data_IF_615430484958
#
_entry.id   IF_615430484958
#
_cell.length_a   1.000
_cell.length_b   1.000
_cell.length_c   1.000
_cell.angle_alpha   90.00
_cell.angle_beta   90.00
_cell.angle_gamma   90.00
#
_symmetry.space_group_name_H-M   'P 1'
#
loop_
_entity.id
_entity.type
_entity.pdbx_description
1 polymer ?
#
# COMPACT_ATOMS: atom_id res chain seq x y z
N UNK A 1 -10.37 -8.70 -12.19
CA UNK A 1 -10.00 -7.32 -11.56
C UNK A 1 -9.05 -7.04 -10.34
N UNK A 2 -7.50 -6.62 -10.75
CA UNK A 2 -6.78 -6.38 -9.88
C UNK A 2 -6.73 -5.42 -8.73
N UNK A 3 -6.97 -5.37 -7.44
CA UNK A 3 -6.68 -4.17 -6.28
C UNK A 3 -5.63 -3.18 -6.18
N UNK A 4 -4.69 -3.90 -6.68
CA UNK A 4 -3.11 -2.91 -6.79
C UNK A 4 -3.18 -2.06 -7.49
N UNK A 5 -4.26 -2.56 -9.27
CA UNK A 5 -3.91 -1.65 -10.26
C UNK A 5 -5.02 -0.65 -9.88
N UNK A 6 -5.98 -0.51 -9.24
CA UNK A 6 -7.43 0.37 -8.58
C UNK A 6 -6.72 1.29 -7.78
N UNK A 7 -5.55 0.96 -6.62
CA UNK A 7 -4.74 1.88 -6.09
C UNK A 7 -3.38 2.84 -6.68
N UNK A 8 -3.28 2.37 -7.85
CA UNK A 8 -2.58 2.94 -8.76
C UNK A 8 -3.08 4.04 -9.19
N UNK A 9 -4.46 3.45 -10.06
CA UNK A 9 -4.93 4.72 -11.02
C UNK A 9 -5.55 5.78 -10.11
N UNK A 10 -6.03 5.54 -8.36
CA UNK A 10 -6.25 6.71 -7.79
C UNK A 10 -5.36 7.15 -7.31
N UNK A 11 -3.64 6.81 -7.24
CA UNK A 11 -2.49 7.85 -6.97
C UNK A 11 -2.25 8.75 -7.98
N UNK A 12 -2.50 8.21 -9.01
CA UNK A 12 -2.36 9.24 -10.73
C UNK A 12 -3.64 10.27 -10.69
N UNK A 13 -4.90 9.83 -10.57
CA UNK A 13 -6.03 10.54 -10.78
C UNK A 13 -5.66 11.58 -9.50
N UNK A 14 -5.87 11.10 -8.26
CA UNK A 14 -6.42 11.88 -6.79
C UNK A 14 -5.30 11.92 -6.04
N UNK A 15 -4.23 12.01 -6.63
CA UNK A 15 -2.74 11.64 -5.47
C UNK A 15 -2.88 11.97 -3.99
N UNK A 16 -3.12 13.91 -3.67
CA UNK A 16 -3.26 14.66 -2.67
C UNK A 16 -4.55 14.23 -2.00
N UNK A 17 -5.58 13.47 -2.54
CA UNK A 17 -6.84 13.28 -1.46
C UNK A 17 -6.76 12.06 -0.58
N UNK A 18 -8.00 11.80 -0.08
CA UNK A 18 -7.26 10.98 1.65
C UNK A 18 -7.57 9.16 0.94
N UNK A 19 -6.65 8.70 0.99
CA UNK A 19 -6.17 6.98 0.58
C UNK A 19 -6.90 6.27 1.80
N UNK A 20 -6.22 6.71 3.22
CA UNK A 20 -6.88 6.13 4.34
C UNK A 20 -6.73 7.02 5.20
N UNK A 21 -7.50 6.92 6.05
CA UNK A 21 -8.46 7.73 6.93
C UNK A 21 -8.38 6.77 8.46
N UNK A 22 -8.56 7.58 9.80
CA UNK A 22 -8.10 6.83 10.88
C UNK A 22 -9.46 8.01 11.70
N UNK A 23 -10.76 7.36 11.63
CA UNK A 23 -11.70 8.62 11.77
C UNK A 23 -12.24 9.80 11.31
N UNK A 24 -12.29 10.96 11.12
CA UNK A 24 -11.64 12.41 10.49
C UNK A 24 -10.63 12.61 9.85
N UNK A 25 -9.29 12.01 10.04
CA UNK A 25 -8.20 12.49 10.27
C UNK A 25 -7.18 11.59 8.63
N UNK A 26 -7.12 12.34 8.00
CA UNK A 26 -6.26 11.61 6.76
C UNK A 26 -4.94 10.98 7.12
N UNK A 27 -4.33 9.63 7.13
CA UNK A 27 -3.47 8.86 7.81
C UNK A 27 -2.68 9.08 6.57
N UNK A 28 -2.89 8.75 5.42
CA UNK A 28 -2.03 8.43 4.25
C UNK A 28 -3.02 9.76 3.18
N UNK A 29 -2.59 9.85 1.69
CA UNK A 29 -2.96 10.21 0.60
C UNK A 29 -2.64 8.94 -0.35
N UNK A 30 -3.82 9.35 -1.23
CA UNK A 30 -3.26 7.79 -2.56
C UNK A 30 -2.25 7.34 -3.01
N UNK A 31 -1.68 8.77 -3.06
CA UNK A 31 -0.15 9.14 -3.43
C UNK A 31 1.01 8.53 -2.69
N UNK A 32 0.76 8.55 -1.03
CA UNK A 32 2.18 7.91 -0.16
C UNK A 32 1.44 7.01 -0.22
N UNK A 33 0.27 5.89 -0.06
CA UNK A 33 -0.02 4.69 -0.06
C UNK A 33 0.47 3.49 -0.90
N UNK A 34 0.59 4.54 -2.47
CA UNK A 34 0.44 3.75 -3.31
C UNK A 34 2.25 3.76 -3.84
N UNK A 35 3.09 4.85 -2.89
CA UNK A 35 4.78 4.60 -2.88
C UNK A 35 5.27 3.86 -1.42
N UNK A 36 4.09 3.91 -0.31
CA UNK A 36 4.71 3.17 0.94
C UNK A 36 4.53 1.53 0.32
N UNK A 37 3.16 1.07 -0.54
CA UNK A 37 3.31 -0.28 -1.32
C UNK A 37 4.76 -0.23 -2.40
N UNK A 38 4.99 0.33 -3.17
CA UNK A 38 5.94 -0.16 -4.10
C UNK A 38 7.10 -0.17 -3.61
N UNK A 39 7.57 0.56 -2.17
CA UNK A 39 8.41 0.33 -1.77
C UNK A 39 8.80 -0.82 -0.85
N UNK A 40 7.64 -1.11 -0.33
CA UNK A 40 7.31 -2.68 0.38
C UNK A 40 7.78 -3.64 -0.72
N UNK A 41 7.04 -3.48 -2.07
CA UNK A 41 6.91 -4.76 -2.82
C UNK A 41 8.63 -4.69 -3.55
N UNK A 42 8.90 -3.57 -3.64
CA UNK A 42 10.08 -3.50 -3.97
C UNK A 42 11.31 -4.04 -3.03
N UNK A 43 11.63 -4.01 -2.06
CA UNK A 43 12.23 -4.62 -0.91
C UNK A 43 11.90 -6.35 -1.03
N UNK A 44 10.43 -6.17 -0.90
CA UNK A 44 9.96 -8.06 -0.90
C UNK A 44 10.91 -8.95 -1.89
N UNK A 45 10.75 -7.91 -3.20
CA UNK A 45 11.48 -8.93 -4.63
C UNK A 45 12.77 -8.64 -4.68
N UNK A 46 13.71 -7.55 -3.91
CA UNK A 46 15.02 -7.26 -4.28
C UNK A 46 15.87 -7.70 -3.29
N UNK A 47 15.44 -8.03 -2.03
CA UNK A 47 16.05 -8.17 -0.28
C UNK A 47 15.55 -8.94 0.44
N UNK A 48 14.28 -9.68 -0.05
CA UNK A 48 13.56 -10.82 0.91
C UNK A 48 13.56 -11.45 -0.05
N UNK A 49 13.85 -11.90 -1.36
CA UNK A 49 13.98 -13.01 -2.49
C UNK A 49 12.51 -13.24 -2.94
N UNK A 50 11.23 -12.85 -2.38
CA UNK A 50 10.19 -13.46 -2.92
C UNK A 50 9.42 -13.43 -4.11
N UNK A 51 9.14 -14.24 -4.67
CA UNK A 51 9.22 -14.38 -5.96
C UNK A 51 7.66 -14.36 -6.71
N UNK A 52 7.02 -14.25 -7.26
CA UNK A 52 5.36 -14.28 -7.69
C UNK A 52 5.04 -15.55 -7.33
N UNK A 53 3.82 -15.32 -6.17
CA UNK A 53 3.56 -16.67 -5.71
C UNK A 53 3.64 -16.99 -4.46
N UNK A 54 4.76 -16.74 -4.13
CA UNK A 54 5.27 -16.36 -2.29
C UNK A 54 4.19 -16.15 -1.63
N UNK A 55 4.28 -16.35 -0.21
CA UNK A 55 2.99 -16.44 0.82
C UNK A 55 3.75 -15.50 2.04
N UNK A 56 3.47 -14.31 2.20
CA UNK A 56 3.66 -13.55 3.40
C UNK A 56 2.81 -13.62 4.68
N UNK A 57 3.56 -13.51 5.63
CA UNK A 57 2.50 -13.14 6.97
C UNK A 57 2.38 -12.29 7.40
N UNK A 58 1.75 -11.35 7.74
CA UNK A 58 1.47 -10.21 8.32
C UNK A 58 1.11 -10.06 9.72
N UNK A 59 1.98 -10.02 10.73
CA UNK A 59 1.55 -10.06 11.90
C UNK A 59 1.29 -8.75 13.38
N UNK A 60 0.36 -7.73 12.55
CA UNK A 60 0.14 -6.85 13.33
C UNK A 60 -0.92 -6.46 14.12
N UNK A 61 -1.12 -5.78 15.07
CA UNK A 61 -2.64 -5.87 15.63
C UNK A 61 -3.56 -4.21 14.35
N UNK A 62 -4.60 -4.20 14.97
CA UNK A 62 -5.59 -3.46 13.76
C UNK A 62 -4.66 -1.87 14.12
N UNK A 63 -4.19 -1.71 13.17
CA UNK A 63 -3.22 -0.51 13.12
C UNK A 63 -3.70 0.48 11.65
N UNK A 64 -3.51 1.82 11.19
CA UNK A 64 -3.53 2.15 10.01
C UNK A 64 -2.21 1.46 9.09
N UNK A 65 -1.40 1.06 9.73
CA UNK A 65 0.09 0.46 8.84
C UNK A 65 -0.12 -0.64 8.34
N UNK A 66 -1.03 -1.32 8.87
CA UNK A 66 -1.35 -2.63 7.85
C UNK A 66 -2.04 -2.65 6.42
N UNK A 67 -2.00 -1.07 6.31
CA UNK A 67 -2.32 -0.59 4.99
C UNK A 67 -1.53 -0.09 4.11
#
# INVERSE_FOLDING_TARGET
>A
MNVAHMFERNALRSGAEPGVAIGGETFCSHALLAGRAARLGGWMRSRAGLEPGARVAIILTNRAEYI
#
